data_IF_825030048490
#
_entry.id   IF_825030048490
#
_cell.length_a   1.000
_cell.length_b   1.000
_cell.length_c   1.000
_cell.angle_alpha   90.00
_cell.angle_beta   90.00
_cell.angle_gamma   90.00
#
_symmetry.space_group_name_H-M   'P 1'
#
loop_
_entity.id
_entity.type
_entity.pdbx_description
1 polymer ?
#
# COMPACT_ATOMS: atom_id res chain seq x y z
N UNK A 1 2.88 3.74 9.92
CA UNK A 1 2.62 5.12 10.34
C UNK A 1 1.58 5.53 9.63
N UNK A 2 0.02 6.05 10.81
CA UNK A 2 -0.59 6.61 9.86
C UNK A 2 -0.86 8.46 9.99
N UNK A 3 -1.13 8.64 9.05
CA UNK A 3 -1.17 10.27 8.70
C UNK A 3 -2.71 10.51 8.75
N UNK A 4 -3.28 11.36 9.32
CA UNK A 4 -4.98 11.93 9.71
C UNK A 4 -4.80 12.96 8.97
N UNK A 5 -5.47 13.15 7.71
CA UNK A 5 -6.29 14.41 7.75
C UNK A 5 -7.25 14.79 9.12
N UNK A 6 -6.52 16.12 9.16
CA UNK A 6 -7.76 16.34 10.21
C UNK A 6 -7.95 17.97 10.01
N UNK A 7 -9.51 18.18 9.96
CA UNK A 7 -9.98 19.47 9.88
C UNK A 7 -9.63 19.83 11.12
N UNK A 8 -8.91 20.92 11.12
CA UNK A 8 -8.42 21.39 12.35
C UNK A 8 -8.56 22.82 13.08
N UNK A 9 -9.60 23.47 11.71
CA UNK A 9 -9.79 24.72 11.96
C UNK A 9 -8.80 25.87 11.62
N UNK A 10 -8.53 25.97 13.28
CA UNK A 10 -6.73 27.19 13.38
C UNK A 10 -5.34 26.26 13.53
N UNK A 11 -5.46 24.98 13.33
CA UNK A 11 -3.80 24.50 14.26
C UNK A 11 -2.84 24.56 12.45
N UNK A 12 -1.89 24.56 12.60
CA UNK A 12 -0.64 24.70 11.82
C UNK A 12 -0.33 22.98 11.61
N UNK A 13 -0.48 22.64 10.53
CA UNK A 13 0.01 21.51 9.57
C UNK A 13 1.51 21.12 10.53
N UNK A 14 2.04 20.19 10.46
CA UNK A 14 3.57 19.29 11.20
C UNK A 14 4.21 19.62 9.94
N UNK A 15 5.31 20.30 10.18
CA UNK A 15 6.35 20.89 9.40
C UNK A 15 7.48 19.37 8.92
N UNK A 16 7.44 19.42 7.42
CA UNK A 16 7.73 18.30 6.83
C UNK A 16 9.20 17.75 7.71
N UNK A 17 10.08 18.58 7.93
CA UNK A 17 11.17 18.67 8.65
C UNK A 17 11.43 17.60 10.53
N UNK A 18 9.81 18.03 11.13
CA UNK A 18 9.49 17.43 12.02
C UNK A 18 9.08 15.87 11.83
N UNK A 19 8.31 15.83 11.17
CA UNK A 19 8.16 14.76 10.74
C UNK A 19 9.20 14.00 9.71
N UNK A 20 10.22 13.71 9.08
CA UNK A 20 11.29 13.14 8.98
C UNK A 20 12.00 13.11 10.06
N UNK A 21 12.41 13.74 10.68
CA UNK A 21 12.72 13.57 11.90
C UNK A 21 12.55 12.40 12.67
N UNK A 22 11.19 12.23 13.01
CA UNK A 22 10.38 11.41 13.90
C UNK A 22 10.99 10.18 12.95
N UNK A 23 10.65 9.89 11.99
CA UNK A 23 10.73 8.70 10.81
C UNK A 23 12.25 8.48 10.76
N UNK A 24 13.08 9.10 10.65
CA UNK A 24 14.59 8.75 10.89
C UNK A 24 14.59 8.39 12.58
N UNK A 25 14.27 8.78 13.56
CA UNK A 25 14.34 8.21 14.70
C UNK A 25 14.09 6.69 15.06
N UNK A 26 12.68 6.90 14.15
CA UNK A 26 12.17 5.35 14.33
C UNK A 26 13.13 4.36 13.41
N UNK A 27 13.55 4.82 11.98
CA UNK A 27 14.26 4.03 11.95
C UNK A 27 15.74 3.37 11.77
N UNK A 28 16.24 4.31 13.37
CA UNK A 28 17.05 4.04 14.23
C UNK A 28 17.32 2.99 15.19
N UNK A 29 16.03 2.69 15.12
CA UNK A 29 15.58 1.35 16.51
C UNK A 29 14.81 0.09 15.96
N UNK A 30 14.46 0.37 14.37
CA UNK A 30 13.80 -0.67 13.94
C UNK A 30 14.06 -0.52 12.29
N UNK A 31 14.68 -1.67 11.73
CA UNK A 31 14.98 -1.68 10.37
C UNK A 31 13.98 -1.66 9.35
N UNK A 32 13.08 -0.25 8.98
CA UNK A 32 12.65 -0.38 7.68
C UNK A 32 12.56 -1.01 6.95
N UNK A 33 11.83 -2.04 5.78
CA UNK A 33 12.33 -2.67 4.88
C UNK A 33 12.04 -1.59 3.78
N UNK A 34 13.27 -0.85 3.43
CA UNK A 34 13.02 0.50 2.15
C UNK A 34 12.22 -0.44 0.90
N UNK A 35 12.32 -1.54 0.81
CA UNK A 35 10.66 -2.17 -0.30
C UNK A 35 9.80 -1.95 0.42
N UNK A 36 9.26 -1.69 1.31
CA UNK A 36 7.64 -1.60 2.44
C UNK A 36 7.20 -0.82 1.47
N UNK A 37 6.26 -1.02 1.09
CA UNK A 37 4.57 -0.53 0.60
C UNK A 37 4.48 0.45 1.52
N UNK A 38 4.32 2.01 0.70
CA UNK A 38 3.26 2.64 1.76
C UNK A 38 2.08 2.75 0.83
N UNK A 39 1.61 2.63 2.38
CA UNK A 39 -0.27 2.92 2.29
C UNK A 39 -0.66 3.83 3.01
N UNK A 40 -2.34 4.43 2.15
CA UNK A 40 -2.73 5.24 2.84
C UNK A 40 -4.52 4.63 3.29
N UNK A 41 -4.71 5.07 4.34
CA UNK A 41 -6.47 4.69 4.97
C UNK A 41 -6.97 5.97 4.86
N UNK A 42 -7.94 6.29 3.84
CA UNK A 42 -8.67 7.56 3.70
C UNK A 42 -10.05 6.83 3.56
N UNK A 43 -10.95 8.09 4.40
CA UNK A 43 -12.35 7.92 4.51
C UNK A 43 -12.90 9.81 4.16
N UNK A 44 -14.05 9.49 4.09
CA UNK A 44 -14.60 10.90 3.86
C UNK A 44 -15.44 11.23 4.91
N UNK A 45 -15.82 10.04 5.74
CA UNK A 45 -16.96 9.87 6.74
C UNK A 45 -18.09 9.36 6.52
N UNK A 46 -18.18 9.44 5.09
CA UNK A 46 -19.41 8.84 4.56
C UNK A 46 -19.08 7.21 4.21
N UNK A 47 -18.43 7.09 2.99
CA UNK A 47 -17.72 5.75 2.94
C UNK A 47 -16.78 4.89 3.73
N UNK A 48 -17.09 3.59 3.94
CA UNK A 48 -15.69 2.83 4.32
C UNK A 48 -14.57 3.06 4.39
N UNK A 49 -13.58 3.04 4.90
CA UNK A 49 -12.40 2.80 4.60
C UNK A 49 -11.74 2.60 3.52
N UNK A 50 -11.43 3.28 2.57
CA UNK A 50 -10.31 2.85 1.27
C UNK A 50 -9.26 3.07 1.78
N UNK A 51 -8.24 1.60 1.06
CA UNK A 51 -7.25 1.51 1.19
C UNK A 51 -6.41 2.09 -0.07
N UNK A 52 -5.35 2.70 -0.15
CA UNK A 52 -4.45 3.10 -1.30
C UNK A 52 -2.87 2.74 -1.14
N UNK A 53 -2.37 2.27 -2.28
CA UNK A 53 -1.32 2.58 -2.28
C UNK A 53 -0.43 3.62 -2.96
N UNK A 54 1.02 4.39 -2.58
CA UNK A 54 1.55 5.34 -2.70
C UNK A 54 1.69 4.69 -4.45
N UNK A 55 1.78 5.65 -5.68
CA UNK A 55 3.33 5.64 -7.09
C UNK A 55 3.92 6.52 -6.44
N UNK A 56 4.82 6.38 -7.75
CA UNK A 56 6.07 6.91 -7.77
C UNK A 56 5.85 8.54 -7.52
N UNK A 57 6.53 9.07 -6.80
CA UNK A 57 6.68 10.46 -6.57
C UNK A 57 6.48 11.35 -7.55
N UNK A 58 6.15 12.50 -8.35
CA UNK A 58 6.60 12.70 -9.35
C UNK A 58 7.15 14.77 -8.80
N UNK A 59 8.05 15.18 -8.82
CA UNK A 59 7.98 16.23 -8.55
C UNK A 59 8.11 17.71 -9.99
N UNK A 60 7.23 18.74 -9.46
CA UNK A 60 6.82 19.92 -10.21
C UNK A 60 6.08 20.90 -9.14
N UNK A 61 6.64 22.00 -10.12
CA UNK A 61 5.95 23.35 -8.97
C UNK A 61 6.24 23.85 -8.08
N UNK A 62 7.27 23.41 -7.13
CA UNK A 62 7.88 23.08 -5.90
C UNK A 62 6.89 22.35 -5.28
N UNK A 63 6.29 21.43 -5.63
CA UNK A 63 5.66 19.85 -4.94
C UNK A 63 6.04 18.66 -5.23
N UNK A 64 5.82 17.83 -4.50
CA UNK A 64 5.57 16.62 -4.74
C UNK A 64 4.84 16.05 -4.91
N UNK A 65 3.98 15.18 -5.99
CA UNK A 65 2.82 14.80 -6.62
C UNK A 65 3.24 13.61 -6.06
N UNK A 66 2.08 12.63 -5.60
CA UNK A 66 1.97 11.21 -5.26
C UNK A 66 0.58 10.88 -5.73
N UNK A 67 0.60 9.84 -6.35
CA UNK A 67 -0.97 9.82 -6.81
C UNK A 67 -1.53 8.60 -5.77
N UNK A 68 -2.24 8.34 -6.07
CA UNK A 68 -3.03 7.03 -4.85
C UNK A 68 -3.45 6.41 -5.51
N UNK A 69 -3.42 4.91 -5.68
CA UNK A 69 -4.04 3.98 -6.61
C UNK A 69 -4.66 3.23 -5.44
N UNK A 70 -5.92 2.92 -5.67
CA UNK A 70 -6.72 2.55 -4.98
C UNK A 70 -6.74 0.54 -5.11
N UNK A 71 -6.43 -0.23 -3.75
CA UNK A 71 -6.56 -1.18 -3.46
C UNK A 71 -6.94 -1.76 -2.85
N UNK A 72 -7.44 -3.18 -2.91
CA UNK A 72 -8.49 -4.58 -1.94
C UNK A 72 -7.52 -4.25 -0.45
N UNK A 73 -8.74 -4.47 0.43
CA UNK A 73 -7.87 -4.50 1.38
C UNK A 73 -7.48 -5.89 1.68
N UNK A 74 -6.58 -6.61 2.44
CA UNK A 74 -5.23 -7.74 2.39
C UNK A 74 -6.31 -8.02 4.12
N UNK A 75 -7.09 -9.13 4.14
CA UNK A 75 -7.45 -9.56 5.74
C UNK A 75 -6.52 -11.47 5.35
N UNK A 76 -5.89 -11.42 6.41
CA UNK A 76 -4.78 -12.68 6.79
C UNK A 76 -5.77 -14.12 5.94
N UNK A 77 -7.15 -13.90 6.48
CA UNK A 77 -8.38 -14.77 5.75
C UNK A 77 -8.19 -14.86 4.64
N UNK A 78 -8.68 -13.47 3.58
CA UNK A 78 -8.64 -13.79 2.29
C UNK A 78 -7.28 -13.69 1.82
N UNK A 79 -6.44 -13.72 2.19
CA UNK A 79 -4.79 -13.25 1.35
C UNK A 79 -4.74 -14.95 1.41
N UNK A 80 -4.71 -15.44 2.75
CA UNK A 80 -4.35 -17.46 2.82
C UNK A 80 -5.60 -17.78 1.66
N UNK A 81 -6.88 -17.71 1.65
CA UNK A 81 -7.85 -18.44 0.42
C UNK A 81 -7.22 -17.83 -0.95
N UNK A 82 -6.94 -16.53 -1.37
CA UNK A 82 -6.61 -16.49 -2.61
C UNK A 82 -5.29 -17.20 -2.74
N UNK A 83 -4.11 -17.34 -1.63
CA UNK A 83 -2.83 -18.28 -2.28
C UNK A 83 -3.50 -20.07 -2.42
N UNK A 84 -4.42 -20.24 -1.91
CA UNK A 84 -4.80 -21.58 -1.98
C UNK A 84 -5.51 -21.95 -3.53
N UNK A 85 -6.28 -20.81 -3.64
CA UNK A 85 -6.92 -20.84 -5.05
C UNK A 85 -6.12 -20.73 -6.19
N UNK A 86 -4.74 -19.93 -5.59
CA UNK A 86 -3.58 -19.86 -6.70
C UNK A 86 -2.59 -21.24 -7.29
N UNK A 87 -3.13 -21.58 -5.93
CA UNK A 87 -2.24 -23.29 -5.87
C UNK A 87 -2.89 -24.18 -6.63
N UNK A 88 -4.40 -24.53 -6.48
CA UNK A 88 -5.21 -25.29 -6.84
C UNK A 88 -5.56 -24.62 -8.35
N UNK A 89 -5.26 -23.82 -9.13
CA UNK A 89 -5.26 -23.07 -10.47
C UNK A 89 -4.33 -23.73 -11.06
N UNK A 90 -2.97 -23.39 -10.49
CA UNK A 90 -1.52 -24.04 -11.10
C UNK A 90 -2.01 -25.68 -11.02
N UNK A 91 -2.41 -26.13 -10.43
CA UNK A 91 -2.38 -27.73 -10.41
C UNK A 91 -3.44 -28.51 -11.75
N UNK A 92 -3.91 -27.25 -11.70
CA UNK A 92 -4.92 -27.62 -12.81
C UNK A 92 -5.25 -27.17 -14.35
N UNK A 93 -3.91 -26.05 -14.13
CA UNK A 93 -3.69 -25.46 -15.33
C UNK A 93 -3.51 -26.50 -16.68
N UNK A 94 -3.75 -25.77 -17.68
CA UNK A 94 -4.13 -27.06 -19.47
C UNK A 94 -2.85 -27.28 -19.52
N UNK A 95 -2.55 -28.72 -19.32
CA UNK A 95 -1.68 -29.74 -19.52
C UNK A 95 -1.95 -29.39 -21.24
N UNK A 96 -0.92 -28.05 -21.60
CA UNK A 96 -0.70 -28.53 -22.98
C UNK A 96 -0.48 -29.93 -23.80
N UNK A 97 -1.20 -30.01 -24.42
CA UNK A 97 -2.45 -31.75 -25.30
C UNK A 97 -0.36 -31.89 -25.94
N UNK A 98 0.14 -33.10 -24.85
CA UNK A 98 1.36 -33.66 -25.25
C UNK A 98 0.98 -34.80 -25.90
N UNK A 99 1.41 -34.65 -27.13
CA UNK A 99 1.28 -35.51 -29.16
C UNK A 99 1.88 -36.76 -28.26
N UNK A 100 1.38 -37.44 -28.04
CA UNK A 100 1.78 -38.81 -27.56
C UNK A 100 2.28 -39.46 -29.19
N UNK A 101 3.79 -40.01 -29.20
CA UNK A 101 4.62 -40.57 -29.88
C UNK A 101 4.03 -40.94 -31.03
N UNK A 102 4.26 -40.32 -32.49
CA UNK A 102 4.23 -40.82 -33.86
C UNK A 102 5.92 -40.73 -34.03
#
# INVERSE_FOLDING_TARGET
MQLWDIDEGNRTHMPAGKFAAIIRKVSEHVQLDGSARLTFEVSDGVQPMQLYGASTPVIGDDAIYIELIARAASCKPRDRWLAEQTQAAICCGSANAAKCCG
#
